data_IF_320832353644
#
_entry.id   IF_320832353644
#
_cell.length_a   1.000
_cell.length_b   1.000
_cell.length_c   1.000
_cell.angle_alpha   90.00
_cell.angle_beta   90.00
_cell.angle_gamma   90.00
#
_symmetry.space_group_name_H-M   'P 1'
#
loop_
_entity.id
_entity.type
_entity.pdbx_description
1 polymer ?
#
# COMPACT_ATOMS: atom_id res chain seq x y z
N UNK A 1 -46.61 -22.87 14.31
CA UNK A 1 -45.25 -23.04 13.82
C UNK A 1 -44.89 -21.89 13.58
N UNK A 2 -43.95 -21.52 14.00
CA UNK A 2 -42.81 -19.84 14.04
C UNK A 2 -42.54 -20.29 12.61
N UNK A 3 -42.86 -18.88 11.57
CA UNK A 3 -42.28 -18.82 10.31
C UNK A 3 -40.81 -18.49 10.64
N UNK A 4 -39.43 -19.03 10.31
CA UNK A 4 -38.33 -18.61 10.73
C UNK A 4 -37.87 -17.76 9.14
N UNK A 5 -37.92 -16.68 9.71
CA UNK A 5 -37.56 -15.34 8.57
C UNK A 5 -35.60 -15.75 8.97
N UNK A 6 -35.58 -16.81 7.84
CA UNK A 6 -34.23 -16.29 6.70
C UNK A 6 -33.60 -14.73 6.77
N UNK A 7 -33.03 -14.08 8.27
CA UNK A 7 -32.35 -12.99 7.32
C UNK A 7 -31.09 -13.80 6.80
N UNK A 8 -30.74 -14.44 5.99
CA UNK A 8 -29.52 -14.60 4.92
C UNK A 8 -29.14 -12.88 4.64
N UNK A 9 -27.71 -12.71 5.28
CA UNK A 9 -27.58 -11.61 5.14
C UNK A 9 -26.71 -11.07 3.21
N UNK A 10 -27.22 -9.93 3.26
CA UNK A 10 -26.21 -9.27 2.45
C UNK A 10 -24.48 -9.13 3.19
N UNK A 11 -23.76 -10.28 3.02
CA UNK A 11 -22.60 -10.18 3.55
C UNK A 11 -22.25 -9.15 2.61
N UNK A 12 -22.11 -7.90 2.62
CA UNK A 12 -20.89 -6.80 1.72
C UNK A 12 -20.24 -7.51 1.43
N UNK A 13 -19.55 -7.30 0.29
CA UNK A 13 -18.53 -7.99 -0.29
C UNK A 13 -17.22 -6.86 -0.02
N UNK A 14 -16.68 -7.57 1.04
CA UNK A 14 -15.69 -6.34 1.91
C UNK A 14 -14.61 -6.34 0.97
N UNK A 15 -13.76 -5.84 0.53
CA UNK A 15 -12.69 -6.02 -0.09
C UNK A 15 -11.66 -6.14 0.94
N UNK A 16 -10.87 -7.36 0.99
CA UNK A 16 -9.64 -7.58 1.23
C UNK A 16 -8.84 -6.75 1.45
N UNK A 17 -8.30 -6.07 2.59
CA UNK A 17 -7.14 -5.13 2.76
C UNK A 17 -6.06 -5.80 2.50
N UNK A 18 -5.30 -5.14 1.51
CA UNK A 18 -4.31 -5.71 1.00
C UNK A 18 -2.88 -4.51 1.66
N UNK A 19 -2.17 -5.09 2.76
CA UNK A 19 -0.72 -4.73 3.01
C UNK A 19 0.16 -4.15 1.90
N UNK A 20 0.88 -2.92 2.12
CA UNK A 20 1.75 -2.13 1.07
C UNK A 20 2.25 -3.49 0.48
N UNK A 21 3.40 -4.57 1.53
CA UNK A 21 4.11 -5.28 0.58
C UNK A 21 3.64 -6.49 -0.21
N UNK A 22 2.37 -6.65 0.14
CA UNK A 22 1.74 -7.40 -0.93
C UNK A 22 0.92 -6.83 -2.11
N UNK A 23 0.42 -5.24 -1.81
CA UNK A 23 0.23 -4.20 -2.90
C UNK A 23 1.57 -4.49 -4.17
N UNK A 24 2.36 -4.44 -3.22
CA UNK A 24 4.20 -4.02 -3.97
C UNK A 24 4.24 -5.53 -5.03
N UNK A 25 4.09 -6.48 -4.36
CA UNK A 25 4.30 -8.17 -4.87
C UNK A 25 3.77 -7.76 -6.17
N UNK A 26 2.09 -8.11 -5.94
CA UNK A 26 1.18 -7.88 -6.89
C UNK A 26 1.22 -7.01 -8.22
N UNK A 27 1.77 -5.60 -7.96
CA UNK A 27 1.93 -4.83 -9.09
C UNK A 27 3.00 -5.37 -9.11
N UNK A 28 3.78 -5.47 -8.63
CA UNK A 28 5.29 -5.92 -9.82
C UNK A 28 5.19 -7.63 -10.18
N UNK A 29 4.41 -8.09 -10.26
CA UNK A 29 4.19 -9.53 -10.79
C UNK A 29 3.08 -9.16 -12.00
N UNK A 30 2.14 -8.28 -12.03
CA UNK A 30 1.22 -7.41 -13.18
C UNK A 30 2.44 -7.13 -14.11
N UNK A 31 3.10 -6.14 -13.46
CA UNK A 31 4.25 -5.27 -14.52
C UNK A 31 4.95 -6.03 -14.97
N UNK A 32 5.64 -7.30 -14.24
CA UNK A 32 6.63 -8.06 -15.12
C UNK A 32 5.95 -9.19 -16.25
N UNK A 33 4.76 -9.41 -15.80
CA UNK A 33 3.63 -10.49 -16.83
C UNK A 33 3.93 -9.65 -18.11
N UNK A 34 3.45 -7.98 -17.91
CA UNK A 34 3.13 -7.46 -19.33
C UNK A 34 4.57 -7.36 -19.91
N UNK A 35 5.43 -6.65 -19.49
CA UNK A 35 6.94 -6.20 -19.82
C UNK A 35 7.81 -7.01 -20.15
N UNK A 36 7.98 -8.23 -19.36
CA UNK A 36 8.82 -9.75 -19.70
C UNK A 36 8.18 -11.02 -19.53
N UNK A 37 7.14 -11.47 -20.43
CA UNK A 37 6.74 -12.43 -20.43
C UNK A 37 7.65 -13.53 -20.56
N UNK A 38 8.76 -13.92 -21.12
CA UNK A 38 9.71 -14.93 -21.23
C UNK A 38 10.30 -15.37 -19.61
N UNK A 39 10.31 -14.25 -18.55
CA UNK A 39 10.78 -14.38 -17.32
C UNK A 39 9.85 -15.10 -16.55
N UNK A 40 8.40 -14.63 -17.28
CA UNK A 40 7.21 -15.13 -16.55
C UNK A 40 6.46 -16.86 -16.39
N UNK A 41 6.13 -17.10 -15.07
CA UNK A 41 6.28 -16.74 -13.79
C UNK A 41 7.61 -16.69 -13.01
N UNK A 42 7.34 -15.90 -12.17
CA UNK A 42 8.90 -15.05 -11.54
C UNK A 42 9.19 -16.27 -10.76
N UNK A 43 10.38 -16.10 -9.97
CA UNK A 43 11.13 -16.37 -9.09
C UNK A 43 11.05 -15.94 -8.11
N UNK A 44 11.36 -16.34 -6.60
CA UNK A 44 11.72 -15.40 -5.28
C UNK A 44 12.61 -14.25 -5.56
N UNK A 45 13.45 -14.93 -5.67
CA UNK A 45 14.44 -13.42 -6.17
C UNK A 45 13.92 -12.06 -6.89
N UNK A 46 13.61 -13.04 -8.16
CA UNK A 46 12.54 -12.45 -9.37
C UNK A 46 11.62 -10.90 -8.68
N UNK A 47 11.57 -11.83 -7.83
CA UNK A 47 9.65 -10.74 -7.00
C UNK A 47 11.02 -9.48 -6.39
N UNK A 48 11.73 -9.94 -5.45
CA UNK A 48 12.12 -9.44 -4.75
C UNK A 48 12.90 -8.47 -5.34
N UNK A 49 13.55 -8.37 -6.66
CA UNK A 49 14.77 -7.26 -7.65
C UNK A 49 13.51 -6.54 -7.97
N UNK A 50 12.10 -7.44 -8.32
CA UNK A 50 11.03 -6.51 -8.80
C UNK A 50 10.81 -5.29 -7.95
N UNK A 51 10.36 -5.71 -6.56
CA UNK A 51 9.75 -4.96 -5.64
C UNK A 51 10.81 -3.80 -5.08
N UNK A 52 12.24 -4.12 -5.04
CA UNK A 52 12.97 -3.39 -5.20
C UNK A 52 13.90 -2.04 -6.37
N UNK A 53 13.26 -2.29 -7.23
CA UNK A 53 13.48 -1.52 -8.16
C UNK A 53 13.46 0.08 -7.88
N UNK A 54 14.34 0.83 -8.28
CA UNK A 54 14.80 2.55 -8.06
C UNK A 54 13.81 3.21 -9.38
N UNK A 55 13.38 2.48 -10.17
CA UNK A 55 12.78 3.38 -11.52
C UNK A 55 11.24 2.57 -11.13
N UNK A 56 10.13 3.12 -11.26
CA UNK A 56 8.86 3.07 -11.27
C UNK A 56 8.04 2.78 -9.88
N UNK A 57 8.81 2.91 -9.08
CA UNK A 57 8.73 2.56 -7.78
C UNK A 57 8.48 3.74 -6.99
N UNK A 58 7.02 3.94 -6.12
CA UNK A 58 6.89 5.40 -5.15
C UNK A 58 6.16 4.87 -4.13
N UNK A 59 6.36 4.69 -2.59
CA UNK A 59 8.17 4.98 -2.57
C UNK A 59 9.09 3.53 -2.75
N UNK A 60 10.34 4.21 -3.21
CA UNK A 60 11.64 3.28 -3.14
C UNK A 60 11.58 2.46 -1.96
N UNK A 61 11.30 0.79 -2.17
CA UNK A 61 11.33 -0.07 -1.00
C UNK A 61 13.05 -0.68 -0.90
N UNK A 62 13.19 -1.03 0.27
CA UNK A 62 14.09 -2.47 0.09
C UNK A 62 13.89 -3.54 0.97
N UNK A 63 12.76 -4.29 0.54
CA UNK A 63 12.62 -5.97 1.20
C UNK A 63 13.32 -6.84 1.31
N UNK A 64 13.41 -7.74 2.55
CA UNK A 64 14.39 -8.42 2.40
C UNK A 64 13.56 -9.67 1.91
N UNK A 65 14.15 -11.08 1.33
CA UNK A 65 13.74 -12.11 0.76
C UNK A 65 13.52 -12.72 1.69
N UNK A 66 13.06 -12.97 3.25
CA UNK A 66 12.23 -13.51 3.72
C UNK A 66 10.76 -12.53 4.33
N UNK A 67 10.79 -11.39 4.28
CA UNK A 67 9.77 -10.31 3.72
C UNK A 67 8.60 -10.90 3.09
N UNK A 68 9.71 -10.52 1.39
CA UNK A 68 8.69 -10.87 0.38
C UNK A 68 7.92 -12.65 0.52
N UNK A 69 9.02 -13.47 0.71
CA UNK A 69 8.09 -14.81 0.80
C UNK A 69 7.27 -15.21 1.89
N UNK A 70 7.24 -14.15 3.10
CA UNK A 70 5.78 -14.44 4.07
C UNK A 70 4.53 -13.88 3.29
N UNK A 71 5.09 -12.48 2.36
CA UNK A 71 3.56 -11.87 1.95
C UNK A 71 3.21 -12.79 1.00
N UNK A 72 4.06 -13.25 -0.21
CA UNK A 72 3.77 -14.59 -1.08
C UNK A 72 2.79 -15.47 -0.48
N UNK A 73 3.05 -15.84 0.50
CA UNK A 73 2.30 -16.96 1.14
C UNK A 73 0.58 -16.53 1.62
N UNK A 74 1.20 -15.11 2.16
CA UNK A 74 -0.47 -14.99 3.22
C UNK A 74 -1.14 -14.60 0.98
N UNK A 75 -0.34 -13.80 0.20
CA UNK A 75 -1.42 -13.57 -0.84
C UNK A 75 -1.84 -14.77 -1.75
N UNK A 76 -0.71 -15.98 -1.37
CA UNK A 76 -1.45 -17.19 -1.79
C UNK A 76 -2.31 -17.98 -1.32
N UNK A 77 -2.94 -17.50 0.06
CA UNK A 77 -3.85 -18.08 1.13
C UNK A 77 -5.25 -16.99 0.89
N UNK A 78 -4.83 -15.93 0.03
CA UNK A 78 -5.80 -15.33 -0.06
C UNK A 78 -6.52 -15.42 -1.62
N UNK A 79 -5.56 -16.42 -2.60
CA UNK A 79 -6.00 -16.54 -3.77
C UNK A 79 -5.35 -15.66 -4.49
N UNK A 80 -4.71 -14.71 -4.89
CA UNK A 80 -4.35 -13.25 -5.32
C UNK A 80 -3.13 -13.94 -6.32
N UNK A 81 -1.99 -15.11 -5.41
CA UNK A 81 -1.07 -15.53 -6.33
C UNK A 81 -1.36 -16.76 -6.67
N UNK A 82 -0.52 -17.46 -7.53
CA UNK A 82 -0.40 -19.06 -7.10
C UNK A 82 1.20 -19.33 -7.34
N UNK A 83 1.58 -20.17 -6.44
CA UNK A 83 2.96 -20.52 -6.91
C UNK A 83 2.96 -21.89 -7.31
N UNK A 84 4.02 -22.17 -7.76
CA UNK A 84 4.45 -23.39 -8.69
C UNK A 84 5.50 -24.07 -8.35
N UNK A 85 5.50 -25.24 -7.56
CA UNK A 85 7.05 -25.40 -7.06
C UNK A 85 7.60 -26.56 -8.67
N UNK A 86 8.74 -25.55 -8.98
CA UNK A 86 9.58 -26.67 -10.22
C UNK A 86 10.49 -27.05 -10.05
N UNK A 87 11.19 -28.43 -10.29
CA UNK A 87 12.45 -29.03 -10.04
C UNK A 87 13.62 -28.58 -9.92
N UNK A 88 13.45 -27.02 -10.21
CA UNK A 88 14.65 -25.87 -9.62
C UNK A 88 14.22 -24.92 -8.78
N UNK A 89 13.14 -24.38 -8.93
CA UNK A 89 12.53 -23.31 -7.71
C UNK A 89 10.96 -23.16 -7.76
N UNK A 90 10.85 -22.59 -6.97
CA UNK A 90 9.44 -21.94 -6.65
C UNK A 90 9.04 -20.69 -7.69
N UNK A 91 8.11 -20.76 -8.67
CA UNK A 91 7.43 -19.36 -9.10
C UNK A 91 5.67 -18.95 -9.10
N UNK A 92 5.98 -18.23 -8.97
CA UNK A 92 4.78 -17.44 -8.29
C UNK A 92 4.13 -16.60 -9.88
N UNK A 93 2.54 -16.62 -9.88
CA UNK A 93 1.92 -16.05 -10.83
C UNK A 93 1.13 -15.41 -9.89
N UNK A 94 0.44 -14.24 -10.17
CA UNK A 94 -0.68 -13.88 -10.26
C UNK A 94 -1.95 -14.08 -10.79
N UNK A 95 -3.05 -14.19 -10.23
CA UNK A 95 -4.54 -14.23 -9.96
C UNK A 95 -5.45 -13.33 -10.60
N UNK A 96 -4.71 -11.73 -10.44
CA UNK A 96 -5.52 -10.46 -10.53
C UNK A 96 -6.51 -10.00 -10.80
N UNK A 97 -6.75 -10.74 -11.91
CA UNK A 97 -8.09 -10.83 -13.26
C UNK A 97 -9.08 -11.63 -12.70
N UNK A 98 -8.78 -13.00 -11.93
CA UNK A 98 -9.78 -13.63 -11.80
C UNK A 98 -10.08 -13.58 -10.48
N UNK A 99 -9.39 -12.75 -9.64
CA UNK A 99 -9.55 -12.57 -8.24
C UNK A 99 -10.37 -11.32 -8.20
N UNK A 100 -10.07 -10.25 -8.82
CA UNK A 100 -11.01 -9.34 -8.76
C UNK A 100 -12.17 -8.61 -10.20
N UNK A 101 -12.07 -9.82 -10.85
CA UNK A 101 -12.62 -9.53 -12.06
C UNK A 101 -12.55 -8.64 -12.90
N UNK A 102 -11.58 -7.92 -13.09
CA UNK A 102 -11.29 -7.25 -13.89
C UNK A 102 -10.70 -7.58 -15.58
N UNK A 103 -10.25 -6.52 -16.25
CA UNK A 103 -10.24 -6.86 -17.67
C UNK A 103 -8.38 -6.33 -17.32
N UNK A 104 -7.99 -6.40 -18.51
CA UNK A 104 -6.69 -6.27 -19.02
C UNK A 104 -6.33 -4.93 -18.72
N UNK A 105 -6.86 -3.93 -19.28
CA UNK A 105 -7.19 -2.35 -19.34
C UNK A 105 -7.06 -1.91 -17.67
N UNK A 106 -7.78 -2.41 -17.16
CA UNK A 106 -8.58 -1.99 -15.45
C UNK A 106 -7.43 -2.56 -14.71
N UNK A 107 -6.77 -4.02 -14.66
CA UNK A 107 -5.29 -4.27 -14.03
C UNK A 107 -4.39 -3.52 -14.09
N UNK A 108 -3.73 -3.14 -15.86
CA UNK A 108 -2.87 -2.38 -15.76
C UNK A 108 -2.86 -0.89 -14.87
N UNK A 109 -4.06 -0.19 -14.89
CA UNK A 109 -4.54 0.96 -14.52
C UNK A 109 -4.06 0.73 -12.37
N UNK A 110 -4.90 -0.22 -12.06
CA UNK A 110 -4.62 -0.80 -10.81
C UNK A 110 -3.20 -1.01 -9.89
N UNK A 111 -2.21 -1.91 -11.41
CA UNK A 111 -0.75 -1.84 -11.33
C UNK A 111 0.19 -0.86 -11.29
N UNK A 112 -0.06 0.10 -11.66
CA UNK A 112 0.58 1.63 -11.79
C UNK A 112 -0.19 2.15 -10.44
N UNK A 113 -1.38 2.13 -9.94
CA UNK A 113 -1.67 2.86 -8.73
C UNK A 113 -0.95 2.78 -7.44
N UNK A 114 -1.02 0.97 -7.84
CA UNK A 114 -0.04 -0.22 -6.34
C UNK A 114 1.40 -0.33 -6.22
N UNK A 115 2.02 0.63 -7.64
CA UNK A 115 3.40 0.82 -7.44
C UNK A 115 3.86 2.34 -6.95
N UNK A 116 3.05 3.19 -7.69
CA UNK A 116 3.30 4.34 -7.56
C UNK A 116 2.36 5.89 -7.02
N UNK A 117 1.45 5.03 -6.06
CA UNK A 117 0.18 5.77 -5.27
C UNK A 117 -0.66 6.54 -6.60
N UNK A 118 -1.20 7.88 -6.06
CA UNK A 118 -1.79 8.62 -6.53
C UNK A 118 -0.90 9.03 -7.61
N UNK A 119 -1.97 8.88 -9.19
CA UNK A 119 -1.34 9.40 -9.99
C UNK A 119 -2.59 10.78 -11.09
N UNK A 120 -2.29 11.22 -11.84
CA UNK A 120 -2.95 12.06 -12.77
C UNK A 120 -3.11 11.23 -14.05
N UNK A 121 -4.14 11.72 -14.46
CA UNK A 121 -4.97 11.06 -15.62
C UNK A 121 -3.70 11.06 -16.75
N UNK A 122 -3.11 11.75 -17.48
CA UNK A 122 -1.82 11.94 -18.67
C UNK A 122 -0.55 11.42 -18.22
N UNK A 123 -0.69 11.01 -16.67
CA UNK A 123 0.30 10.06 -16.31
C UNK A 123 0.20 8.62 -16.36
N UNK A 124 -0.85 8.20 -15.56
CA UNK A 124 -1.41 6.90 -16.46
C UNK A 124 -1.69 6.50 -17.38
N UNK A 125 -2.03 8.02 -18.39
CA UNK A 125 -2.07 7.17 -19.94
C UNK A 125 -0.54 7.12 -20.19
N UNK A 126 0.69 7.55 -19.89
CA UNK A 126 1.59 7.57 -21.01
C UNK A 126 2.66 5.97 -20.29
N UNK A 127 2.37 5.91 -19.09
CA UNK A 127 2.97 4.92 -18.34
C UNK A 127 1.96 3.55 -18.33
N UNK A 128 1.03 3.41 -18.70
CA UNK A 128 -0.03 2.35 -18.89
C UNK A 128 0.61 1.74 -20.34
N UNK A 129 1.28 2.47 -21.64
CA UNK A 129 1.63 2.39 -22.63
C UNK A 129 2.46 0.53 -22.61
N UNK A 130 3.07 0.14 -21.78
CA UNK A 130 3.75 -0.74 -21.58
C UNK A 130 3.05 -2.33 -21.12
N UNK A 131 2.03 -1.83 -20.40
CA UNK A 131 0.93 -2.79 -20.00
C UNK A 131 -0.07 -2.83 -20.47
N UNK A 132 -0.69 -2.52 -21.08
CA UNK A 132 -1.92 -2.31 -21.80
C UNK A 132 -2.04 -1.10 -23.18
N UNK A 133 -2.84 -1.74 -24.05
CA UNK A 133 -3.01 -0.77 -25.30
C UNK A 133 -4.41 0.50 -24.73
N UNK A 134 -4.16 1.49 -24.92
CA UNK A 134 -5.24 2.70 -24.77
C UNK A 134 -4.86 3.75 -25.95
N UNK A 135 -6.32 3.80 -26.50
CA UNK A 135 -6.27 5.13 -28.02
C UNK A 135 -5.93 6.13 -27.35
N UNK A 136 -6.12 6.47 -26.32
CA UNK A 136 -6.31 7.77 -25.42
C UNK A 136 -6.85 7.84 -24.78
N UNK A 137 -5.99 9.05 -23.89
CA UNK A 137 -6.53 9.49 -22.17
C UNK A 137 -8.02 9.55 -21.72
N UNK A 138 -9.06 9.71 -22.81
CA UNK A 138 -10.08 9.34 -22.48
C UNK A 138 -10.78 8.33 -22.30
N UNK A 139 -9.77 7.20 -22.94
CA UNK A 139 -10.29 6.18 -22.47
C UNK A 139 -10.00 5.48 -21.00
N UNK A 140 -8.57 6.20 -20.82
CA UNK A 140 -8.24 5.45 -19.57
C UNK A 140 -9.03 6.59 -18.49
N UNK A 141 -9.83 7.26 -18.74
CA UNK A 141 -10.35 8.14 -17.63
C UNK A 141 -12.07 7.23 -17.49
N UNK A 142 -12.44 6.93 -18.61
CA UNK A 142 -13.51 6.05 -18.56
C UNK A 142 -13.20 4.61 -18.20
N UNK A 143 -12.27 3.98 -18.05
CA UNK A 143 -11.87 2.76 -17.08
C UNK A 143 -11.88 3.19 -15.69
N UNK A 144 -11.51 4.41 -15.35
CA UNK A 144 -11.11 4.94 -14.31
C UNK A 144 -12.64 4.79 -13.20
N UNK A 145 -13.62 5.42 -13.88
CA UNK A 145 -14.66 6.03 -13.97
C UNK A 145 -15.53 4.54 -13.89
N UNK A 146 -15.11 3.77 -14.55
CA UNK A 146 -15.74 2.33 -14.24
C UNK A 146 -15.38 1.24 -12.87
N UNK A 147 -13.81 1.79 -12.92
CA UNK A 147 -13.63 1.34 -11.58
C UNK A 147 -14.27 1.85 -10.37
N UNK A 148 -14.10 3.07 -10.29
CA UNK A 148 -15.13 3.74 -9.05
C UNK A 148 -16.28 3.56 -8.83
N UNK A 149 -16.94 3.43 -10.02
CA UNK A 149 -18.86 3.06 -9.60
C UNK A 149 -19.23 1.68 -9.27
N UNK A 150 -18.18 0.57 -9.85
CA UNK A 150 -18.35 -0.64 -9.54
C UNK A 150 -18.12 -0.89 -7.79
N UNK A 151 -19.34 -1.77 -7.23
CA UNK A 151 -19.01 -2.60 -5.99
C UNK A 151 -18.42 -3.64 -6.25
N UNK A 152 -17.87 -3.91 -5.23
CA UNK A 152 -16.41 -2.50 -4.14
C UNK A 152 -16.06 -2.10 -5.16
N UNK A 153 -15.84 -0.64 -4.91
CA UNK A 153 -15.20 0.26 -5.83
C UNK A 153 -13.48 0.08 -5.69
N UNK A 154 -12.82 0.10 -6.52
CA UNK A 154 -11.50 -0.06 -6.46
C UNK A 154 -10.65 0.96 -6.86
N UNK A 155 -11.00 1.71 -7.23
CA UNK A 155 -10.68 3.15 -7.26
C UNK A 155 -11.36 4.47 -7.08
N UNK A 156 -10.45 5.53 -5.94
CA UNK A 156 -11.36 6.66 -5.98
C UNK A 156 -10.74 8.25 -6.56
N UNK A 157 -11.56 9.12 -7.08
CA UNK A 157 -10.76 9.95 -7.83
C UNK A 157 -10.70 10.98 -6.51
N UNK A 158 -9.72 11.78 -6.31
CA UNK A 158 -8.65 12.56 -5.01
C UNK A 158 -8.89 13.81 -5.95
N UNK A 159 -9.89 14.62 -5.15
CA UNK A 159 -9.64 16.39 -5.70
C UNK A 159 -8.80 17.06 -5.50
N UNK A 160 -8.90 18.13 -6.47
CA UNK A 160 -7.29 18.43 -6.19
C UNK A 160 -7.28 18.94 -5.03
N UNK A 161 -5.60 19.28 -4.78
CA UNK A 161 -5.42 20.30 -3.46
C UNK A 161 -5.41 21.35 -4.11
N UNK A 162 -5.02 22.75 -3.68
CA UNK A 162 -5.06 24.47 -3.62
C UNK A 162 -3.62 24.47 -4.60
N UNK A 163 -3.38 24.59 -5.91
CA UNK A 163 -2.41 24.90 -7.02
C UNK A 163 -2.22 23.44 -8.41
N UNK A 164 -2.97 22.28 -7.68
CA UNK A 164 -3.11 20.79 -8.57
C UNK A 164 -4.32 21.75 -9.87
N UNK A 165 -3.27 21.36 -11.49
CA UNK A 165 -4.35 21.50 -12.29
C UNK A 165 -4.95 20.21 -12.17
N UNK A 166 -4.81 19.08 -12.06
CA UNK A 166 -5.24 18.09 -12.14
C UNK A 166 -5.89 16.97 -11.13
N UNK A 167 -6.88 16.49 -11.50
CA UNK A 167 -7.50 15.10 -10.29
C UNK A 167 -6.76 14.21 -10.31
N UNK A 168 -6.30 13.18 -9.46
CA UNK A 168 -5.49 12.49 -8.94
C UNK A 168 -6.34 11.28 -8.53
N UNK A 169 -5.64 10.32 -9.22
CA UNK A 169 -6.85 8.60 -8.75
C UNK A 169 -6.00 7.79 -7.87
N UNK A 170 -6.31 7.00 -7.02
CA UNK A 170 -5.92 6.29 -6.08
C UNK A 170 -6.45 4.83 -5.96
N UNK A 171 -5.87 3.84 -5.45
CA UNK A 171 -6.30 2.16 -5.74
C UNK A 171 -7.31 2.24 -3.89
N UNK A 172 -8.35 1.42 -4.45
CA UNK A 172 -8.70 0.89 -2.59
C UNK A 172 -8.19 -0.08 -1.92
N UNK A 173 -7.74 -0.63 -2.80
CA UNK A 173 -7.08 -1.83 -2.12
C UNK A 173 -6.13 -2.38 -0.95
N UNK A 174 -5.61 -1.45 -0.58
CA UNK A 174 -4.99 -1.42 0.76
C UNK A 174 -6.24 -0.35 2.07
N UNK A 175 -6.96 -0.84 1.78
CA UNK A 175 -8.23 0.30 2.53
C UNK A 175 -8.68 1.47 1.97
N UNK A 176 -9.50 1.89 2.64
CA UNK A 176 -10.64 3.34 2.43
C UNK A 176 -9.26 4.44 2.54
N UNK A 177 -9.24 5.48 1.40
CA UNK A 177 -8.57 6.38 1.71
C UNK A 177 -9.32 7.41 2.25
N UNK A 178 -8.67 7.87 3.12
CA UNK A 178 -9.69 8.55 4.41
C UNK A 178 -9.42 10.04 3.83
N UNK A 179 -10.35 11.18 3.87
CA UNK A 179 -10.46 12.24 2.74
C UNK A 179 -9.52 13.25 3.74
N UNK A 180 -8.52 12.94 4.79
CA UNK A 180 -7.40 13.43 5.44
C UNK A 180 -6.06 12.95 4.65
N UNK A 181 -6.37 11.36 4.35
CA UNK A 181 -5.00 10.91 3.44
C UNK A 181 -5.32 11.18 2.28
N UNK A 182 -6.31 11.91 1.71
CA UNK A 182 -6.92 12.09 0.23
C UNK A 182 -6.27 13.28 0.00
N UNK A 183 -6.39 14.23 0.89
CA UNK A 183 -5.72 15.47 1.18
C UNK A 183 -4.15 15.53 1.16
N UNK A 184 -3.34 14.44 1.73
CA UNK A 184 -2.32 14.31 1.59
C UNK A 184 -1.52 14.22 0.60
N UNK A 185 -1.86 12.94 -0.15
CA UNK A 185 -1.67 12.48 -1.26
C UNK A 185 -2.04 13.23 -2.39
N UNK A 186 -2.83 14.05 -2.33
CA UNK A 186 -3.22 15.06 -3.78
C UNK A 186 -2.12 15.88 -3.44
N UNK A 187 -1.70 16.53 -1.80
CA UNK A 187 -0.72 17.26 -2.02
C UNK A 187 0.78 16.99 -1.61
N UNK A 188 1.20 15.62 -1.84
CA UNK A 188 2.08 14.84 -2.33
C UNK A 188 3.02 15.19 -3.73
N UNK A 189 4.13 16.24 -3.39
CA UNK A 189 4.81 17.03 -4.32
C UNK A 189 5.52 15.82 -4.86
N UNK A 190 5.21 16.14 -6.15
CA UNK A 190 6.43 16.00 -7.27
C UNK A 190 8.11 16.25 -7.08
N UNK A 191 8.18 17.13 -6.33
CA UNK A 191 9.53 17.37 -5.71
C UNK A 191 9.75 17.34 -4.13
N UNK A 192 10.66 17.01 -3.78
CA UNK A 192 11.02 17.44 -2.15
C UNK A 192 10.38 19.05 -1.88
N UNK A 193 9.44 19.02 -0.80
CA UNK A 193 9.07 20.26 -0.75
C UNK A 193 9.78 21.40 -0.15
N UNK A 194 10.46 22.93 -0.91
CA UNK A 194 11.48 23.45 -0.14
C UNK A 194 10.60 23.35 1.37
N UNK A 195 11.65 23.32 2.73
CA UNK A 195 11.69 22.87 3.55
C UNK A 195 11.08 21.47 4.46
N UNK A 196 11.38 20.49 3.79
CA UNK A 196 11.47 18.89 4.20
C UNK A 196 13.11 18.98 5.22
N UNK A 197 14.12 19.55 4.30
CA UNK A 197 15.34 19.66 5.15
C UNK A 197 15.05 19.96 6.40
N UNK A 198 14.52 21.67 6.59
CA UNK A 198 14.33 21.75 7.80
C UNK A 198 13.10 21.68 8.85
N UNK A 199 12.30 21.06 8.07
CA UNK A 199 11.43 20.14 8.97
C UNK A 199 12.40 18.71 9.86
N UNK A 200 12.75 17.73 8.93
CA UNK A 200 13.84 17.35 9.34
C UNK A 200 14.66 17.02 10.37
N UNK A 201 15.14 18.63 10.15
CA UNK A 201 16.14 19.38 11.27
C UNK A 201 15.25 19.41 12.51
N UNK A 202 14.28 20.18 12.40
CA UNK A 202 13.19 19.96 13.67
C UNK A 202 12.91 19.01 14.76
N UNK A 203 12.99 18.29 13.66
CA UNK A 203 12.27 16.70 14.27
C UNK A 203 13.41 16.20 14.85
N UNK A 204 14.51 15.94 13.83
CA UNK A 204 15.89 15.50 14.76
C UNK A 204 15.74 16.40 16.12
N UNK A 205 15.69 17.56 16.22
CA UNK A 205 16.01 18.54 17.28
C UNK A 205 15.10 17.98 18.44
N UNK A 206 13.66 17.99 18.25
CA UNK A 206 13.03 17.72 19.28
C UNK A 206 12.86 16.26 19.72
N UNK A 207 13.51 15.15 18.92
CA UNK A 207 13.55 13.76 19.33
C UNK A 207 15.05 13.73 20.09
N UNK A 208 15.98 14.54 19.89
CA UNK A 208 16.81 14.56 20.94
C UNK A 208 16.63 14.80 21.84
N UNK A 209 15.91 16.16 22.45
CA UNK A 209 15.55 16.99 23.76
C UNK A 209 14.16 15.86 24.22
N UNK A 210 13.60 15.38 23.69
CA UNK A 210 12.74 13.99 24.03
C UNK A 210 13.25 12.89 24.71
N UNK A 211 14.65 12.45 24.10
CA UNK A 211 15.66 11.59 24.35
C UNK A 211 16.25 12.15 26.02
N UNK A 212 16.56 13.10 25.61
CA UNK A 212 17.23 13.43 27.41
C UNK A 212 16.26 13.46 28.36
N UNK A 213 14.98 14.33 28.27
CA UNK A 213 14.28 14.17 28.71
C UNK A 213 13.50 12.21 29.75
N UNK A 214 13.61 11.99 28.75
CA UNK A 214 13.32 10.47 29.10
C UNK A 214 14.51 9.68 29.51
N UNK A 215 15.60 10.28 29.25
CA UNK A 215 16.81 9.99 30.29
C UNK A 215 17.02 10.62 32.06
N UNK A 216 16.48 11.66 31.62
CA UNK A 216 16.48 12.57 33.02
C UNK A 216 15.20 11.63 33.66
N UNK A 217 14.06 11.68 33.37
CA UNK A 217 12.73 10.61 34.18
C UNK A 217 13.15 9.41 34.37
N UNK A 218 14.21 8.46 33.58
CA UNK A 218 14.10 7.18 33.92
C UNK A 218 15.58 7.45 34.85
N UNK A 219 16.32 8.06 34.84
CA UNK A 219 17.63 8.62 35.91
C UNK A 219 17.10 9.06 37.34
N UNK A 220 15.94 9.63 37.12
CA UNK A 220 14.95 9.42 38.88
C UNK A 220 14.25 8.38 39.22
N UNK A 221 15.02 7.71 40.20
CA UNK A 221 14.96 6.67 40.94
C UNK A 221 13.06 6.34 41.62
N UNK A 222 12.84 5.78 41.53
CA UNK A 222 10.73 5.57 41.70
C UNK A 222 11.02 6.39 43.03
N UNK A 223 9.83 7.24 43.39
CA UNK A 223 9.52 7.98 44.56
C UNK A 223 8.84 6.35 45.33
N UNK A 224 9.49 5.70 45.85
CA UNK A 224 9.52 5.03 46.92
C UNK A 224 8.96 5.30 48.05
N UNK A 225 7.32 4.82 48.70
CA UNK A 225 6.67 5.63 49.29
C UNK A 225 7.81 6.27 51.08
N UNK A 226 6.89 7.03 51.41
CA UNK A 226 7.51 7.37 52.91
C UNK A 226 8.41 6.22 54.18
N UNK A 227 9.21 5.89 53.95
CA UNK A 227 9.59 5.29 55.45
C UNK A 227 8.83 6.03 56.37
N UNK A 228 8.29 5.92 57.52
CA UNK A 228 8.15 6.68 58.28
C UNK A 228 9.15 5.95 59.31
N UNK A 229 10.37 6.79 59.63
CA UNK A 229 11.14 6.73 61.48
C UNK A 229 10.54 7.11 62.14
N UNK A 230 10.79 6.02 62.97
CA UNK A 230 10.81 6.82 65.08
C UNK A 230 9.45 6.02 65.61
N UNK A 231 9.54 5.41 66.59
CA UNK A 231 9.97 5.11 67.91
C UNK A 231 7.92 4.57 68.33
N UNK A 232 8.10 3.46 69.31
CA UNK A 232 7.66 3.44 70.51
C UNK A 232 8.55 2.10 71.50
N UNK A 233 8.52 3.12 72.51
CA UNK A 233 9.22 2.18 73.61
C UNK A 233 8.09 1.69 74.07
N UNK A 234 8.29 0.18 74.68
CA UNK A 234 7.63 -0.38 75.80
C UNK A 234 7.93 -1.63 76.10
N UNK A 235 8.40 -2.02 77.32
CA UNK A 235 8.81 -3.00 78.45
C UNK A 235 9.99 -4.33 78.54
#
# INVERSE_FOLDING_TARGET
>A
MPIEENTDGCEGTELQVLEAIEARILGSLIEKQATTPDAYPLTLNAVVAACNQKSSRDPISQYEPGEVGHALRQLEGKGLVSGTLSARASRYAHKFESAYNVTTRQRALLALLMLRGPQTLNELYSRSERLADFPDAEEVRSVLDRLATRVPALVVRLQRAAGQREDRYMHLLCGAVSPDTAMHLADSPERPAPGLSERVSQLESLVAQLQEVIAELQARPGNGGPAADDESDNA
#
